data_IF_564055863063
#
_entry.id   IF_564055863063
#
_cell.length_a   1.000
_cell.length_b   1.000
_cell.length_c   1.000
_cell.angle_alpha   90.00
_cell.angle_beta   90.00
_cell.angle_gamma   90.00
#
_symmetry.space_group_name_H-M   'P 1'
#
loop_
_entity.id
_entity.type
_entity.pdbx_description
1 polymer ?
#
# COMPACT_ATOMS: atom_id res chain seq x y z
N UNK A 1 -8.86 -0.03 -33.29
CA UNK A 1 -7.53 1.13 -33.59
C UNK A 1 -8.75 2.07 -32.41
N UNK A 2 -8.30 3.04 -31.28
CA UNK A 2 -8.74 3.74 -30.24
C UNK A 2 -8.21 4.80 -29.96
N UNK A 3 -8.76 5.84 -29.97
CA UNK A 3 -8.05 7.49 -29.24
C UNK A 3 -7.64 7.23 -27.50
N UNK A 4 -6.38 7.56 -27.29
CA UNK A 4 -5.92 6.91 -26.43
C UNK A 4 -6.71 7.73 -25.27
N UNK A 5 -7.00 7.08 -24.18
CA UNK A 5 -7.33 7.62 -23.16
C UNK A 5 -7.19 9.10 -22.61
N UNK A 6 -7.63 9.80 -22.23
CA UNK A 6 -7.77 10.94 -20.78
C UNK A 6 -6.69 10.57 -20.17
N UNK A 7 -5.77 11.47 -18.98
CA UNK A 7 -5.46 11.17 -17.77
C UNK A 7 -6.87 11.09 -16.64
N UNK A 8 -7.80 11.74 -16.91
CA UNK A 8 -8.67 11.43 -16.23
C UNK A 8 -9.38 10.07 -16.23
N UNK A 9 -9.36 9.85 -17.44
CA UNK A 9 -10.30 8.59 -17.67
C UNK A 9 -9.84 7.27 -17.48
N UNK A 10 -8.07 7.32 -17.63
CA UNK A 10 -7.57 6.43 -17.23
C UNK A 10 -7.44 5.69 -16.10
N UNK A 11 -7.33 7.06 -14.84
CA UNK A 11 -7.34 6.92 -13.10
C UNK A 11 -8.54 6.00 -12.60
N UNK A 12 -9.84 6.51 -13.35
CA UNK A 12 -11.42 6.25 -13.40
C UNK A 12 -11.07 4.67 -13.63
N UNK A 13 -10.79 4.74 -14.44
CA UNK A 13 -10.80 2.41 -15.19
C UNK A 13 -9.93 2.26 -14.07
N UNK A 14 -8.86 2.93 -13.64
CA UNK A 14 -7.67 2.01 -12.86
C UNK A 14 -8.60 1.60 -11.76
N UNK A 15 -9.17 2.94 -11.20
CA UNK A 15 -9.55 2.79 -9.63
C UNK A 15 -10.74 2.10 -9.61
N UNK A 16 -11.77 2.10 -10.90
CA UNK A 16 -13.01 1.28 -11.07
C UNK A 16 -12.40 -0.54 -10.51
N UNK A 17 -11.17 -0.42 -11.36
CA UNK A 17 -10.51 -1.96 -11.57
C UNK A 17 -9.84 -2.53 -9.74
N UNK A 18 -10.00 -1.39 -8.80
CA UNK A 18 -9.63 -1.48 -7.55
C UNK A 18 -7.85 -1.27 -7.72
N UNK A 19 -7.40 -1.15 -8.79
CA UNK A 19 -5.76 -0.76 -8.78
C UNK A 19 -5.51 0.86 -7.79
N UNK A 20 -4.68 -0.11 -6.53
CA UNK A 20 -3.54 1.36 -5.81
C UNK A 20 -2.83 2.05 -6.76
N UNK A 21 -3.46 3.49 -7.24
CA UNK A 21 -2.80 4.00 -8.06
C UNK A 21 -1.96 5.33 -7.41
N UNK A 22 -0.73 5.48 -7.47
CA UNK A 22 0.04 6.88 -7.14
C UNK A 22 0.62 7.95 -8.23
N UNK A 23 0.15 8.77 -8.34
CA UNK A 23 0.55 9.75 -9.24
C UNK A 23 2.07 10.57 -8.61
N UNK A 24 2.87 9.91 -9.69
CA UNK A 24 4.16 10.98 -9.70
C UNK A 24 4.44 12.11 -10.20
N UNK A 25 4.30 13.08 -9.38
CA UNK A 25 4.75 14.44 -9.90
C UNK A 25 3.53 14.91 -10.89
N UNK A 26 4.16 15.45 -12.00
CA UNK A 26 3.47 15.83 -13.69
C UNK A 26 2.78 14.95 -14.32
N UNK A 27 2.99 13.59 -14.29
CA UNK A 27 2.66 12.77 -14.95
C UNK A 27 1.35 12.74 -16.16
N UNK A 28 0.76 13.86 -15.83
CA UNK A 28 -0.26 13.57 -17.06
C UNK A 28 0.11 14.81 -17.89
N UNK A 29 1.28 15.25 -17.63
CA UNK A 29 1.93 16.19 -18.92
C UNK A 29 3.35 16.01 -19.38
N UNK A 30 3.50 14.90 -18.65
CA UNK A 30 5.12 14.48 -18.58
C UNK A 30 4.90 13.45 -20.31
N UNK A 31 5.53 13.85 -20.81
CA UNK A 31 5.37 12.54 -22.09
C UNK A 31 6.29 13.33 -22.88
N UNK A 32 6.51 12.26 -24.24
CA UNK A 32 7.46 12.71 -25.30
C UNK A 32 6.25 13.26 -26.93
N UNK A 33 5.28 13.43 -26.52
CA UNK A 33 4.77 14.05 -27.81
C UNK A 33 5.11 14.78 -28.91
N UNK A 34 6.34 15.68 -27.98
CA UNK A 34 7.18 16.65 -29.26
C UNK A 34 8.25 15.45 -29.82
N UNK A 35 8.10 14.20 -30.14
CA UNK A 35 8.80 13.41 -30.83
C UNK A 35 7.87 13.08 -31.97
N UNK A 36 6.58 12.85 -31.85
CA UNK A 36 5.54 11.97 -32.55
C UNK A 36 4.17 12.21 -31.93
N UNK A 37 3.33 11.74 -32.53
CA UNK A 37 2.13 11.30 -32.12
C UNK A 37 2.10 10.21 -31.69
N UNK A 38 0.97 10.27 -30.42
CA UNK A 38 0.47 9.33 -29.90
C UNK A 38 -0.96 8.78 -29.81
N UNK A 39 -1.44 7.29 -30.75
CA UNK A 39 -2.44 7.15 -30.92
C UNK A 39 -2.24 7.24 -32.40
N UNK A 40 -3.68 6.54 -33.43
CA UNK A 40 -4.56 5.58 -32.39
C UNK A 40 -3.93 4.30 -31.77
N UNK A 41 -4.24 3.69 -30.30
CA UNK A 41 -3.78 2.96 -29.55
C UNK A 41 -4.69 2.09 -29.86
N UNK A 42 -3.89 0.67 -29.99
CA UNK A 42 -4.61 -0.62 -29.91
C UNK A 42 -4.55 -2.15 -28.96
N UNK A 43 -3.38 -1.37 -28.16
CA UNK A 43 -3.54 -2.49 -27.09
C UNK A 43 -2.50 -1.81 -25.78
N UNK A 44 -2.07 -2.76 -25.24
CA UNK A 44 -1.30 -2.63 -24.23
C UNK A 44 0.08 -3.69 -24.23
N UNK A 45 1.30 -2.99 -24.05
CA UNK A 45 2.53 -3.76 -23.78
C UNK A 45 3.09 -3.73 -22.29
N UNK A 46 3.16 -5.04 -21.64
CA UNK A 46 4.05 -5.60 -20.64
C UNK A 46 5.60 -5.38 -20.53
N UNK A 47 5.87 -4.68 -20.11
CA UNK A 47 7.34 -4.92 -19.72
C UNK A 47 7.73 -5.33 -18.49
N UNK A 48 9.42 -6.15 -18.24
CA UNK A 48 10.17 -5.85 -16.68
C UNK A 48 10.84 -4.68 -16.79
N UNK A 49 11.58 -4.26 -15.84
CA UNK A 49 12.06 -2.92 -15.33
C UNK A 49 13.59 -3.22 -15.75
N UNK A 50 13.66 -4.63 -15.28
CA UNK A 50 15.49 -4.88 -14.90
C UNK A 50 15.91 -4.12 -13.99
N UNK A 51 15.15 -3.54 -12.80
CA UNK A 51 15.78 -2.80 -11.51
C UNK A 51 14.97 -3.47 -10.20
N UNK A 52 15.54 -3.23 -9.11
CA UNK A 52 14.95 -3.55 -8.30
C UNK A 52 14.86 -2.47 -7.28
N UNK A 53 13.67 -1.96 -5.98
CA UNK A 53 13.47 -1.36 -5.11
C UNK A 53 12.74 0.05 -5.90
N UNK A 54 11.51 0.06 -5.45
CA UNK A 54 10.57 0.94 -5.94
C UNK A 54 10.77 2.39 -6.63
N UNK A 55 11.42 3.08 -5.17
CA UNK A 55 11.56 4.42 -5.21
C UNK A 55 12.81 4.34 -6.74
N UNK A 56 13.55 3.87 -6.74
CA UNK A 56 15.00 4.00 -8.00
C UNK A 56 14.02 3.24 -9.17
N UNK A 57 13.28 2.51 -9.17
CA UNK A 57 12.73 1.86 -10.30
C UNK A 57 11.67 3.30 -10.96
N UNK A 58 11.26 4.15 -10.29
CA UNK A 58 9.91 4.96 -10.61
C UNK A 58 11.05 5.97 -10.46
N UNK A 59 12.03 6.20 -10.34
CA UNK A 59 13.03 7.73 -11.00
C UNK A 59 13.64 7.30 -12.22
N UNK A 60 13.79 5.81 -12.33
CA UNK A 60 14.23 5.80 -13.40
C UNK A 60 13.54 5.33 -14.72
N UNK A 61 12.43 4.71 -14.79
CA UNK A 61 11.47 4.70 -15.71
C UNK A 61 10.53 6.45 -15.95
N UNK A 62 10.12 7.19 -15.12
CA UNK A 62 10.01 8.56 -15.23
C UNK A 62 11.01 9.18 -15.82
N UNK A 63 11.80 9.11 -15.68
CA UNK A 63 13.47 10.81 -16.13
C UNK A 63 14.03 9.94 -16.86
N UNK A 64 14.18 8.59 -17.61
CA UNK A 64 14.84 7.73 -18.50
C UNK A 64 16.20 8.10 -17.96
N UNK A 65 16.98 7.59 -19.46
CA UNK A 65 18.59 7.85 -19.02
C UNK A 65 18.81 9.00 -20.43
N UNK A 66 20.31 9.35 -20.70
CA UNK A 66 20.34 10.10 -21.32
C UNK A 66 20.70 10.03 -22.73
N UNK A 67 20.95 8.61 -23.03
CA UNK A 67 20.57 8.03 -24.27
C UNK A 67 18.86 7.33 -24.38
N UNK A 68 17.98 7.57 -23.76
CA UNK A 68 16.66 6.98 -23.83
C UNK A 68 15.86 7.90 -22.67
N UNK A 69 15.81 9.19 -22.98
CA UNK A 69 15.19 9.84 -22.05
C UNK A 69 13.68 9.47 -21.86
N UNK A 70 13.01 9.91 -20.33
CA UNK A 70 11.89 9.53 -19.98
C UNK A 70 10.36 9.99 -20.36
N UNK A 71 9.29 10.47 -20.71
CA UNK A 71 9.38 8.79 -19.66
C UNK A 71 9.32 7.74 -20.30
N UNK A 72 9.69 6.66 -19.76
CA UNK A 72 9.55 4.55 -20.27
C UNK A 72 8.27 4.12 -20.19
N UNK A 73 7.49 5.06 -19.80
CA UNK A 73 6.51 4.19 -19.38
C UNK A 73 4.93 5.22 -19.32
N UNK A 74 3.89 4.17 -19.16
CA UNK A 74 2.74 4.98 -18.91
C UNK A 74 2.48 5.01 -16.84
N UNK A 75 2.74 3.88 -16.87
CA UNK A 75 2.92 3.40 -15.21
C UNK A 75 4.13 2.31 -15.05
N UNK A 76 4.26 2.41 -14.01
CA UNK A 76 5.54 1.46 -13.15
C UNK A 76 4.16 0.53 -11.92
N UNK A 77 4.35 -0.24 -12.23
CA UNK A 77 3.51 -1.77 -11.60
C UNK A 77 4.96 -1.84 -10.19
N UNK A 78 4.85 -2.10 -8.84
CA UNK A 78 5.67 -2.54 -7.99
C UNK A 78 5.29 -3.72 -7.41
N UNK A 79 6.74 -4.37 -6.41
CA UNK A 79 5.87 -5.44 -5.85
C UNK A 79 5.21 -5.66 -5.51
N UNK A 80 4.63 -4.51 -4.53
CA UNK A 80 3.61 -4.73 -3.68
C UNK A 80 2.14 -3.98 -4.53
N UNK A 81 2.24 -3.91 -5.33
CA UNK A 81 0.91 -4.16 -6.35
C UNK A 81 0.55 -2.99 -6.59
N UNK A 82 1.20 -1.52 -6.06
CA UNK A 82 0.96 -0.27 -6.24
C UNK A 82 1.31 0.12 -7.89
N UNK A 83 0.80 0.81 -8.42
CA UNK A 83 0.96 1.43 -10.07
C UNK A 83 1.01 2.71 -9.64
N UNK A 84 2.54 3.07 -10.12
CA UNK A 84 2.81 4.19 -10.32
C UNK A 84 2.94 4.93 -11.25
N UNK A 85 1.84 5.87 -11.62
CA UNK A 85 1.97 6.64 -12.88
C UNK A 85 2.72 8.09 -13.19
N UNK A 86 3.69 7.75 -14.35
CA UNK A 86 4.99 8.59 -14.36
C UNK A 86 4.77 9.17 -15.54
N UNK A 87 3.83 9.06 -16.48
CA UNK A 87 3.87 9.68 -17.91
C UNK A 87 1.96 9.56 -18.46
N UNK A 88 1.84 10.31 -19.49
CA UNK A 88 0.74 10.13 -19.93
C UNK A 88 1.06 10.86 -21.29
N UNK A 89 0.61 10.09 -22.51
CA UNK A 89 0.70 10.64 -24.23
C UNK A 89 1.99 9.12 -24.53
N UNK A 90 2.84 10.10 -25.21
CA UNK A 90 4.02 9.16 -26.32
C UNK A 90 5.14 9.11 -24.93
N UNK A 91 5.60 7.55 -24.96
CA UNK A 91 6.52 7.48 -23.95
C UNK A 91 7.43 6.21 -25.22
N UNK A 92 8.78 6.47 -24.13
CA UNK A 92 9.46 5.66 -24.83
C UNK A 92 9.83 3.79 -24.25
N UNK A 93 8.63 3.52 -24.40
CA UNK A 93 8.85 1.79 -24.10
C UNK A 93 8.67 0.85 -25.32
N UNK A 94 7.78 0.80 -26.20
CA UNK A 94 7.75 -0.26 -27.06
C UNK A 94 8.74 0.10 -28.00
N UNK A 95 9.72 1.11 -28.54
CA UNK A 95 10.68 0.87 -29.53
C UNK A 95 9.79 0.17 -30.80
N UNK A 96 10.60 -0.26 -31.73
CA UNK A 96 10.15 -0.52 -33.04
C UNK A 96 9.80 -2.23 -32.84
N UNK A 97 9.19 -2.42 -33.69
CA UNK A 97 7.69 -4.45 -33.64
C UNK A 97 7.52 -4.61 -34.83
N UNK A 98 7.55 -5.44 -35.12
CA UNK A 98 6.95 -6.36 -35.84
C UNK A 98 5.24 -5.96 -36.47
N UNK A 99 5.17 -5.48 -37.94
CA UNK A 99 4.03 -4.79 -38.35
C UNK A 99 2.70 -6.22 -38.51
N UNK A 100 3.37 -7.47 -38.47
CA UNK A 100 2.78 -8.67 -38.71
C UNK A 100 1.38 -8.78 -36.96
N UNK A 101 2.70 -8.53 -36.39
CA UNK A 101 2.02 -8.42 -34.84
C UNK A 101 0.99 -7.32 -34.39
N UNK A 102 0.98 -6.12 -34.75
CA UNK A 102 0.61 -5.15 -35.01
C UNK A 102 -1.01 -4.97 -35.44
N UNK A 103 -0.65 -5.76 -36.99
CA UNK A 103 -2.52 -6.64 -37.65
C UNK A 103 -3.41 -7.23 -36.24
N UNK A 104 -2.32 -8.25 -36.26
CA UNK A 104 -2.61 -9.13 -35.66
C UNK A 104 -3.58 -8.91 -34.11
N UNK A 105 -2.60 -8.03 -33.52
CA UNK A 105 -3.23 -7.09 -32.09
C UNK A 105 -4.60 -6.24 -32.36
N UNK A 106 -4.31 -5.42 -33.43
CA UNK A 106 -5.75 -4.48 -34.09
C UNK A 106 -6.78 -5.71 -34.13
N UNK A 107 -6.44 -6.57 -35.29
CA UNK A 107 -8.21 -7.44 -35.20
C UNK A 107 -8.11 -8.09 -34.14
N UNK A 108 -7.26 -8.67 -33.48
CA UNK A 108 -7.37 -9.48 -32.42
C UNK A 108 -7.09 -11.07 -32.80
N UNK A 109 -6.71 -11.04 -34.04
CA UNK A 109 -6.99 -12.57 -35.24
C UNK A 109 -6.25 -13.06 -34.72
N UNK A 110 -5.77 -14.18 -33.72
CA UNK A 110 -4.38 -14.68 -33.55
C UNK A 110 -4.86 -15.80 -32.73
N UNK A 111 -4.21 -17.44 -32.47
CA UNK A 111 -4.64 -18.01 -31.53
C UNK A 111 -4.27 -17.67 -29.81
N UNK A 112 -3.23 -18.78 -29.12
CA UNK A 112 -2.92 -18.31 -27.75
C UNK A 112 -1.94 -17.18 -27.67
N UNK A 113 -1.42 -16.90 -28.69
CA UNK A 113 0.09 -15.72 -28.75
C UNK A 113 0.25 -15.16 -30.14
N UNK A 114 0.71 -14.16 -30.51
CA UNK A 114 0.63 -13.53 -32.30
C UNK A 114 1.93 -14.15 -32.82
N UNK A 115 2.15 -14.36 -34.00
CA UNK A 115 2.91 -14.65 -34.81
C UNK A 115 4.41 -14.04 -34.06
N UNK A 116 5.32 -15.08 -34.25
CA UNK A 116 6.79 -14.33 -33.62
C UNK A 116 7.32 -13.79 -34.04
N UNK A 117 7.89 -12.53 -33.53
CA UNK A 117 8.58 -10.46 -34.23
C UNK A 117 9.81 -11.38 -35.01
N UNK A 118 9.62 -11.40 -35.97
CA UNK A 118 10.72 -10.87 -36.93
C UNK A 118 11.66 -9.44 -36.83
N UNK A 119 10.69 -8.41 -36.63
CA UNK A 119 11.20 -7.32 -36.71
C UNK A 119 11.87 -6.66 -35.17
N UNK A 120 12.61 -5.83 -35.02
CA UNK A 120 12.47 -5.46 -33.61
C UNK A 120 12.72 -3.06 -34.09
N UNK A 121 13.57 -3.00 -33.00
CA UNK A 121 14.05 -1.61 -33.15
C UNK A 121 14.60 -1.07 -34.71
N UNK A 122 15.34 -1.66 -35.27
CA UNK A 122 16.29 -1.73 -36.80
C UNK A 122 15.24 -1.30 -37.69
N UNK A 123 14.52 -1.97 -37.57
CA UNK A 123 13.55 -2.58 -38.90
C UNK A 123 11.72 -2.93 -38.62
N UNK A 124 11.38 -2.95 -37.47
CA UNK A 124 10.01 -2.25 -37.08
C UNK A 124 9.06 -1.56 -37.35
N UNK A 125 7.73 -1.31 -37.00
CA UNK A 125 7.36 -0.22 -36.86
C UNK A 125 6.99 0.35 -35.44
N UNK A 126 6.70 1.75 -35.55
CA UNK A 126 6.89 2.54 -34.16
C UNK A 126 5.65 2.17 -33.35
N UNK A 127 5.80 1.50 -31.80
CA UNK A 127 5.10 1.05 -31.02
C UNK A 127 4.65 1.80 -30.38
N UNK A 128 5.83 2.72 -29.80
CA UNK A 128 5.36 4.25 -29.04
C UNK A 128 4.10 4.73 -28.94
N UNK A 129 3.92 4.88 -30.18
CA UNK A 129 2.37 5.52 -31.07
C UNK A 129 1.46 5.02 -30.89
N UNK A 130 1.20 3.69 -30.64
CA UNK A 130 0.93 2.67 -31.25
C UNK A 130 -0.07 1.62 -29.77
N UNK A 131 0.84 1.99 -28.49
CA UNK A 131 0.55 0.88 -27.27
C UNK A 131 0.72 1.69 -26.33
N UNK A 132 -0.26 1.32 -25.03
CA UNK A 132 0.16 1.39 -23.36
C UNK A 132 1.24 0.79 -23.42
N UNK A 133 2.15 1.36 -22.73
CA UNK A 133 3.33 0.59 -22.16
C UNK A 133 3.69 0.67 -20.30
N UNK A 134 3.13 -0.57 -19.92
CA UNK A 134 3.26 -0.71 -18.36
C UNK A 134 4.98 -1.31 -17.61
N UNK A 135 5.60 -0.73 -17.06
CA UNK A 135 6.67 -1.66 -16.90
C UNK A 135 6.43 -2.27 -15.61
N UNK A 136 6.83 -3.45 -15.11
CA UNK A 136 6.49 -3.90 -13.79
C UNK A 136 8.31 -3.89 -13.42
N UNK A 137 7.96 -3.88 -11.94
CA UNK A 137 9.42 -3.48 -11.14
C UNK A 137 9.41 -5.78 -10.86
N UNK A 138 11.10 -6.17 -11.87
CA UNK A 138 11.25 -7.10 -11.77
C UNK A 138 12.63 -6.95 -12.45
N UNK A 139 13.40 -8.09 -11.57
CA UNK A 139 15.38 -8.27 -12.41
C UNK A 139 15.21 -8.99 -13.87
N UNK A 140 14.18 -8.85 -14.05
CA UNK A 140 13.83 -10.50 -15.66
C UNK A 140 15.37 -11.17 -15.54
N UNK A 141 15.58 -11.54 -14.61
CA UNK A 141 16.71 -12.96 -14.80
C UNK A 141 16.00 -14.50 -14.18
N UNK A 142 15.06 -14.16 -14.45
CA UNK A 142 14.34 -15.33 -13.99
C UNK A 142 14.14 -16.45 -12.78
N UNK A 143 14.76 -15.30 -11.36
CA UNK A 143 14.85 -15.88 -10.22
C UNK A 143 13.89 -14.88 -9.93
N UNK A 144 13.72 -13.55 -10.08
CA UNK A 144 13.10 -12.46 -9.14
C UNK A 144 12.21 -12.76 -8.84
N UNK A 145 10.45 -13.07 -8.20
CA UNK A 145 10.03 -13.38 -7.85
C UNK A 145 8.53 -12.21 -8.34
N UNK A 146 7.60 -12.89 -8.92
CA UNK A 146 6.48 -12.14 -9.14
C UNK A 146 5.37 -12.26 -7.87
N UNK A 147 5.20 -11.00 -7.20
CA UNK A 147 4.34 -11.58 -5.71
C UNK A 147 3.28 -11.20 -6.34
N UNK A 148 1.92 -12.15 -5.56
CA UNK A 148 0.50 -12.15 -6.07
C UNK A 148 0.01 -10.67 -5.90
N UNK A 149 0.40 -9.78 -5.24
CA UNK A 149 0.03 -8.40 -5.25
C UNK A 149 0.01 -7.66 -6.36
N UNK A 150 1.29 -7.94 -6.93
CA UNK A 150 2.19 -7.70 -8.06
C UNK A 150 1.38 -7.83 -9.25
N UNK A 151 1.39 -9.29 -9.35
CA UNK A 151 1.01 -10.01 -10.72
C UNK A 151 -0.80 -9.86 -10.65
N UNK A 152 -1.55 -9.87 -9.82
CA UNK A 152 -3.00 -8.94 -9.84
C UNK A 152 -3.21 -7.64 -10.07
N UNK A 153 -2.17 -6.74 -9.41
CA UNK A 153 -2.29 -5.42 -10.27
C UNK A 153 -2.03 -5.59 -11.81
N UNK A 154 -1.11 -6.26 -12.66
CA UNK A 154 -1.23 -6.68 -13.98
C UNK A 154 -2.27 -6.46 -14.29
N UNK A 155 -2.72 -7.80 -13.90
CA UNK A 155 -4.06 -8.07 -14.56
C UNK A 155 -4.93 -7.17 -14.20
N UNK A 156 -5.35 -6.49 -13.20
CA UNK A 156 -6.40 -5.24 -12.65
C UNK A 156 -6.42 -3.80 -14.09
N UNK A 157 -5.02 -3.66 -13.93
CA UNK A 157 -4.14 -3.02 -15.28
C UNK A 157 -5.07 -3.14 -16.86
N UNK A 158 -4.60 -4.04 -16.69
CA UNK A 158 -4.80 -4.77 -18.67
C UNK A 158 -6.45 -4.92 -18.72
N UNK A 159 -7.18 -5.48 -17.69
CA UNK A 159 -8.70 -5.46 -17.80
C UNK A 159 -9.14 -3.80 -17.86
N UNK A 160 -8.74 -2.82 -16.83
CA UNK A 160 -8.99 -1.60 -16.44
C UNK A 160 -9.63 -0.57 -18.39
N UNK A 161 -7.84 -1.47 -19.26
CA UNK A 161 -7.71 -0.84 -20.28
C UNK A 161 -8.62 -1.19 -21.22
N UNK A 162 -8.62 -2.79 -21.46
CA UNK A 162 -9.49 -3.59 -22.10
C UNK A 162 -11.08 -3.21 -21.99
N UNK A 163 -11.29 -3.24 -20.94
CA UNK A 163 -12.76 -2.83 -20.55
C UNK A 163 -12.96 -1.61 -21.27
N UNK A 164 -12.28 -0.36 -21.31
CA UNK A 164 -12.52 0.64 -21.17
C UNK A 164 -12.76 1.12 -23.04
N UNK A 165 -11.79 0.29 -23.23
CA UNK A 165 -11.77 0.42 -25.27
C UNK A 165 -12.26 -0.51 -25.77
N UNK A 166 -13.37 -1.58 -24.97
CA UNK A 166 -13.98 -2.53 -25.62
C UNK A 166 -13.06 -3.73 -26.37
N UNK A 167 -12.21 -3.68 -25.50
CA UNK A 167 -11.01 -4.57 -26.18
C UNK A 167 -10.92 -6.06 -25.61
N UNK A 168 -10.61 -6.96 -26.29
CA UNK A 168 -10.53 -8.38 -25.51
C UNK A 168 -9.42 -8.87 -24.79
N UNK A 169 -8.96 -9.72 -24.35
CA UNK A 169 -7.14 -9.97 -23.89
C UNK A 169 -6.54 -10.18 -25.03
N UNK A 170 -6.53 -9.78 -26.24
CA UNK A 170 -5.79 -10.03 -26.65
C UNK A 170 -5.27 -9.21 -27.73
N UNK A 171 -5.82 -7.93 -27.07
CA UNK A 171 -4.75 -6.49 -27.16
C UNK A 171 -3.88 -6.52 -25.97
N UNK A 172 -3.29 -7.37 -25.04
CA UNK A 172 -2.36 -7.69 -24.42
C UNK A 172 -1.63 -8.40 -24.49
N UNK A 173 0.09 -7.78 -25.27
CA UNK A 173 0.80 -8.75 -25.57
C UNK A 173 1.99 -8.31 -24.39
N UNK A 174 3.17 -9.03 -24.44
CA UNK A 174 4.16 -8.91 -23.86
C UNK A 174 5.24 -7.98 -24.77
N UNK A 175 6.47 -7.76 -24.58
CA UNK A 175 7.14 -6.63 -24.78
C UNK A 175 8.22 -7.60 -26.25
N UNK A 176 8.65 -9.00 -25.66
CA UNK A 176 9.00 -10.27 -26.40
C UNK A 176 8.28 -11.07 -27.45
N UNK A 177 6.45 -10.57 -27.17
CA UNK A 177 6.14 -11.12 -28.75
C UNK A 177 5.68 -9.19 -29.44
N UNK A 178 6.17 -8.50 -29.24
CA UNK A 178 6.03 -7.21 -29.59
C UNK A 178 7.31 -6.91 -31.20
N UNK A 179 8.39 -7.18 -30.49
CA UNK A 179 10.27 -7.16 -30.73
C UNK A 179 10.88 -8.28 -30.70
N UNK A 180 11.69 -8.84 -31.90
CA UNK A 180 12.23 -9.69 -31.96
C UNK A 180 13.55 -9.31 -31.21
N UNK A 181 14.14 -8.22 -30.70
CA UNK A 181 15.10 -7.92 -29.75
C UNK A 181 14.99 -8.06 -28.34
N UNK A 182 13.74 -7.96 -27.69
CA UNK A 182 13.38 -8.46 -26.73
C UNK A 182 12.82 -9.39 -26.43
N UNK A 183 12.96 -9.38 -24.50
CA UNK A 183 13.08 -10.85 -24.36
C UNK A 183 11.89 -10.90 -22.95
N UNK A 184 11.31 -9.51 -22.61
CA UNK A 184 10.32 -9.18 -21.53
C UNK A 184 8.39 -9.06 -21.92
N UNK A 185 8.25 -9.34 -20.85
CA UNK A 185 8.43 -10.27 -19.56
C UNK A 185 9.19 -10.95 -19.25
N UNK A 186 9.95 -11.96 -18.27
CA UNK A 186 10.07 -12.97 -18.19
C UNK A 186 9.53 -13.39 -16.68
N UNK A 187 9.48 -15.05 -16.70
CA UNK A 187 9.15 -15.67 -15.07
C UNK A 187 7.30 -15.52 -15.12
N UNK A 188 6.00 -15.22 -16.43
CA UNK A 188 5.40 -16.06 -16.41
C UNK A 188 5.13 -15.73 -18.14
N UNK A 189 4.20 -16.64 -18.12
CA UNK A 189 3.86 -16.46 -19.49
C UNK A 189 2.65 -15.59 -19.93
N UNK A 190 2.72 -15.07 -21.27
CA UNK A 190 1.85 -14.28 -21.81
C UNK A 190 0.79 -14.76 -21.96
N UNK A 191 0.40 -15.95 -22.67
CA UNK A 191 -1.13 -16.73 -22.63
C UNK A 191 -1.68 -17.22 -21.55
N UNK A 192 -1.00 -17.29 -20.65
CA UNK A 192 -1.19 -17.36 -19.04
C UNK A 192 -2.22 -15.64 -18.41
N UNK A 193 -1.04 -14.90 -18.72
CA UNK A 193 -1.50 -13.34 -18.47
C UNK A 193 -2.85 -13.06 -19.13
N UNK A 194 -3.12 -13.66 -20.44
CA UNK A 194 -4.39 -13.21 -21.51
C UNK A 194 -5.18 -13.93 -20.75
N UNK A 195 -5.39 -15.48 -20.09
CA UNK A 195 -6.37 -15.99 -19.99
C UNK A 195 -6.99 -15.44 -18.55
N UNK A 196 -5.89 -14.79 -16.91
CA UNK A 196 -6.53 -14.37 -15.90
C UNK A 196 -6.75 -13.01 -16.96
N UNK A 197 -6.52 -12.01 -17.66
CA UNK A 197 -7.09 -10.55 -18.09
C UNK A 197 -8.58 -11.15 -18.79
N UNK A 198 -8.42 -12.29 -19.13
CA UNK A 198 -10.29 -12.86 -20.08
C UNK A 198 -10.95 -12.99 -19.28
N UNK A 199 -10.90 -14.01 -17.90
CA UNK A 199 -11.67 -14.35 -17.00
C UNK A 199 -11.91 -13.13 -16.31
N UNK A 200 -11.32 -12.00 -15.83
CA UNK A 200 -11.38 -10.81 -15.06
C UNK A 200 -12.48 -10.44 -15.72
N UNK A 201 -12.46 -9.88 -17.36
CA UNK A 201 -13.27 -9.30 -18.32
C UNK A 201 -14.59 -9.99 -18.29
N UNK A 202 -14.79 -11.16 -17.49
CA UNK A 202 -16.60 -11.86 -17.58
C UNK A 202 -17.01 -10.86 -16.20
N UNK A 203 -16.43 -10.62 -15.33
CA UNK A 203 -16.55 -10.11 -13.98
C UNK A 203 -17.00 -8.66 -14.23
N UNK A 204 -17.88 -8.15 -13.60
CA UNK A 204 -17.61 -6.42 -13.18
C UNK A 204 -16.43 -6.12 -12.37
N UNK A 205 -16.01 -4.63 -13.32
CA UNK A 205 -14.78 -4.36 -12.61
C UNK A 205 -14.71 -4.03 -10.93
N UNK A 206 -15.63 -4.24 -10.42
CA UNK A 206 -15.32 -4.64 -8.45
C UNK A 206 -14.88 -6.18 -8.37
N UNK A 207 -15.00 -6.96 -9.42
CA UNK A 207 -14.75 -8.05 -8.72
C UNK A 207 -13.42 -8.23 -8.13
N UNK A 208 -13.59 -9.31 -7.06
CA UNK A 208 -12.26 -9.56 -6.67
C UNK A 208 -12.12 -11.25 -6.04
N UNK A 209 -11.46 -11.85 -7.07
CA UNK A 209 -10.72 -13.42 -6.92
C UNK A 209 -11.28 -13.89 -5.15
N UNK A 210 -11.60 -14.71 -5.06
CA UNK A 210 -11.95 -14.93 -3.41
C UNK A 210 -12.94 -14.01 -2.49
N UNK A 211 -13.44 -13.22 -3.10
CA UNK A 211 -14.89 -13.10 -2.58
C UNK A 211 -16.03 -13.46 -2.32
N UNK A 212 -15.92 -14.57 -4.07
CA UNK A 212 -17.22 -15.51 -3.92
C UNK A 212 -17.15 -16.52 -3.09
N UNK A 213 -16.22 -16.81 -2.29
CA UNK A 213 -16.19 -17.59 -1.37
C UNK A 213 -16.17 -18.18 -0.28
N UNK A 214 -15.35 -16.81 0.64
CA UNK A 214 -15.68 -16.39 1.53
C UNK A 214 -15.88 -14.85 2.37
N UNK A 215 -17.17 -14.91 2.62
CA UNK A 215 -17.55 -13.60 3.43
C UNK A 215 -16.11 -13.03 4.17
N UNK A 216 -15.76 -12.13 3.77
CA UNK A 216 -14.31 -11.57 4.45
C UNK A 216 -14.76 -11.19 5.61
N UNK A 217 -14.14 -12.09 6.94
CA UNK A 217 -14.63 -11.74 8.29
C UNK A 217 -14.02 -10.52 8.95
N UNK A 218 -14.21 -9.29 8.03
CA UNK A 218 -13.73 -8.17 8.35
C UNK A 218 -14.63 -7.41 7.56
N UNK A 219 -15.28 -7.86 6.33
CA UNK A 219 -15.95 -6.91 5.61
C UNK A 219 -17.52 -6.24 6.28
N UNK A 220 -17.27 -4.86 6.43
CA UNK A 220 -18.38 -4.20 7.29
C UNK A 220 -17.81 -4.21 8.96
N UNK A 221 -16.61 -4.50 9.18
CA UNK A 221 -16.08 -3.86 10.22
C UNK A 221 -15.50 -3.02 10.13
N UNK A 222 -15.90 -1.44 10.85
CA UNK A 222 -15.25 -0.07 11.14
C UNK A 222 -14.61 -0.27 12.20
N UNK A 223 -13.73 0.61 12.15
CA UNK A 223 -12.42 1.82 13.27
C UNK A 223 -13.21 1.14 14.03
N UNK A 224 -14.59 1.64 14.80
CA UNK A 224 -15.49 1.21 15.45
C UNK A 224 -15.66 0.24 16.71
N UNK A 225 -16.05 -0.54 15.65
CA UNK A 225 -16.35 -1.85 16.08
C UNK A 225 -14.14 -2.69 16.31
N UNK A 226 -13.72 -2.41 15.72
CA UNK A 226 -12.41 -2.76 16.37
C UNK A 226 -11.96 -2.29 17.51
N UNK A 227 -12.07 -0.83 16.99
CA UNK A 227 -12.02 -0.17 19.20
C UNK A 227 -12.82 -0.39 20.01
N UNK A 228 -13.97 -0.94 19.50
CA UNK A 228 -14.75 -1.47 20.65
C UNK A 228 -14.72 -2.89 21.01
N UNK A 229 -14.05 -3.63 20.02
CA UNK A 229 -13.75 -5.06 19.86
C UNK A 229 -12.25 -5.09 21.23
N UNK A 230 -11.34 -4.40 20.99
CA UNK A 230 -10.31 -4.31 21.96
C UNK A 230 -10.00 -3.45 22.91
N UNK A 231 -11.23 -2.48 23.08
CA UNK A 231 -11.24 -1.69 24.47
C UNK A 231 -12.32 -1.75 25.66
N UNK A 232 -13.38 -1.99 25.02
CA UNK A 232 -14.82 -2.21 25.59
C UNK A 232 -15.13 -3.64 25.81
N UNK A 233 -14.26 -4.39 25.38
CA UNK A 233 -15.09 -6.02 25.15
C UNK A 233 -14.38 -6.55 26.57
N UNK A 234 -15.10 -7.34 27.19
CA UNK A 234 -14.87 -7.52 28.72
C UNK A 234 -14.40 -9.36 28.83
N UNK A 235 -13.06 -9.03 28.69
CA UNK A 235 -12.37 -10.68 28.33
C UNK A 235 -11.38 -10.80 28.64
N UNK A 236 -10.83 -9.65 29.42
CA UNK A 236 -9.06 -9.65 30.15
C UNK A 236 -9.14 -10.06 32.07
N UNK A 237 -8.42 -10.89 32.07
CA UNK A 237 -8.67 -11.34 33.61
C UNK A 237 -8.93 -10.11 34.42
N UNK A 238 -9.52 -10.01 35.41
CA UNK A 238 -9.46 -8.80 36.41
C UNK A 238 -8.70 -9.12 37.64
N UNK A 239 -7.63 -8.07 38.32
CA UNK A 239 -7.21 -8.27 39.29
C UNK A 239 -7.67 -8.86 40.08
N UNK A 240 -6.92 -10.17 40.70
CA UNK A 240 -7.34 -11.26 41.93
C UNK A 240 -7.30 -9.99 42.82
N UNK A 241 -7.23 -9.22 43.25
CA UNK A 241 -7.41 -7.91 44.19
C UNK A 241 -8.37 -7.07 44.30
N UNK A 242 -9.17 -7.14 43.29
CA UNK A 242 -10.33 -6.23 42.73
C UNK A 242 -11.55 -6.99 43.68
N UNK A 243 -12.56 -6.14 44.50
CA UNK A 243 -12.93 -5.91 45.83
C UNK A 243 -14.27 -6.99 44.98
N UNK A 244 -14.63 -6.97 43.36
CA UNK A 244 -15.90 -7.64 42.91
C UNK A 244 -15.39 -8.46 42.16
N UNK A 245 -14.17 -9.22 42.00
CA UNK A 245 -13.38 -10.37 41.52
C UNK A 245 -14.22 -11.93 41.71
N UNK A 246 -15.02 -12.04 42.27
CA UNK A 246 -15.99 -13.39 42.04
C UNK A 246 -17.09 -13.30 41.31
N UNK A 247 -17.41 -11.74 41.74
CA UNK A 247 -18.46 -11.72 40.91
C UNK A 247 -18.61 -10.87 39.38
N UNK A 248 -17.23 -10.41 39.28
CA UNK A 248 -16.99 -9.78 37.70
C UNK A 248 -15.68 -10.33 37.45
N UNK A 249 -15.41 -11.52 37.02
CA UNK A 249 -13.72 -12.12 37.11
C UNK A 249 -13.24 -11.33 35.60
N UNK A 250 -13.88 -10.96 35.01
CA UNK A 250 -12.94 -10.43 33.47
C UNK A 250 -13.47 -8.77 33.35
N UNK A 251 -12.45 -7.82 33.04
CA UNK A 251 -12.30 -6.33 32.81
C UNK A 251 -12.13 -6.19 31.31
N UNK A 252 -12.72 -4.92 30.93
CA UNK A 252 -12.43 -4.49 29.85
C UNK A 252 -11.07 -3.69 29.71
N UNK A 253 -9.97 -3.68 28.50
CA UNK A 253 -8.69 -3.08 28.69
C UNK A 253 -8.70 -1.81 29.24
N UNK A 254 -9.85 -1.07 28.95
CA UNK A 254 -10.01 0.78 29.42
C UNK A 254 -10.07 0.69 30.74
N UNK A 255 -10.58 -0.58 31.52
CA UNK A 255 -11.05 -0.97 32.66
C UNK A 255 -10.21 -0.82 33.47
N UNK A 256 -8.77 -1.77 33.08
CA UNK A 256 -7.79 -2.09 34.10
C UNK A 256 -6.32 -0.89 33.73
N UNK A 257 -6.44 -0.25 33.01
CA UNK A 257 -6.53 1.05 32.50
C UNK A 257 -6.11 1.97 33.75
N UNK A 258 -7.76 2.36 33.74
CA UNK A 258 -7.92 3.05 34.75
C UNK A 258 -8.24 2.50 36.18
N UNK A 259 -7.90 1.48 36.69
CA UNK A 259 -7.41 0.68 37.75
C UNK A 259 -5.61 0.84 37.69
N UNK A 260 -5.16 0.32 36.89
CA UNK A 260 -3.63 1.08 37.08
C UNK A 260 -3.36 2.67 37.32
N UNK A 261 -4.22 3.23 36.74
CA UNK A 261 -3.85 4.78 36.66
C UNK A 261 -4.25 5.32 38.42
N UNK A 262 -5.32 4.42 38.81
CA UNK A 262 -6.18 4.75 40.06
C UNK A 262 -4.78 4.47 40.99
N UNK A 263 -3.92 2.85 41.54
CA UNK A 263 -2.67 2.50 41.92
C UNK A 263 -2.22 3.46 41.87
N UNK A 264 -1.49 3.14 40.60
CA UNK A 264 -0.47 4.54 40.54
C UNK A 264 -0.45 6.13 41.09
N UNK A 265 -1.82 6.64 41.52
CA UNK A 265 -2.20 7.30 42.25
C UNK A 265 -2.27 7.55 43.36
N UNK A 266 -2.33 6.58 44.03
CA UNK A 266 -2.07 5.76 45.40
C UNK A 266 -0.99 5.59 45.94
N UNK A 267 -0.16 4.84 44.79
CA UNK A 267 0.89 4.47 45.37
C UNK A 267 2.10 6.25 45.62
N UNK A 268 1.83 6.92 44.58
CA UNK A 268 2.60 8.53 44.70
C UNK A 268 1.94 9.03 46.25
N UNK A 269 0.91 9.09 46.42
CA UNK A 269 0.65 9.74 47.63
C UNK A 269 1.21 8.89 48.54
N UNK A 270 1.01 7.46 48.85
CA UNK A 270 1.91 7.09 49.91
C UNK A 270 3.13 7.73 49.57
N UNK A 271 4.40 7.34 48.84
CA UNK A 271 5.45 7.74 48.92
C UNK A 271 5.76 9.10 49.52
N UNK A 272 4.62 10.08 48.95
CA UNK A 272 4.79 11.40 49.49
C UNK A 272 4.86 11.97 50.90
N UNK A 273 3.64 10.49 51.14
CA UNK A 273 3.14 10.81 52.75
C UNK A 273 4.52 10.37 53.54
N UNK A 274 5.53 9.02 52.94
CA UNK A 274 6.42 8.78 53.62
C UNK A 274 7.92 9.38 53.63
N UNK A 275 8.11 10.36 52.27
CA UNK A 275 9.17 11.11 52.22
C UNK A 275 9.01 12.26 53.00
N UNK A 276 7.64 12.82 53.39
CA UNK A 276 7.34 13.72 54.59
C UNK A 276 7.50 13.11 56.05
N UNK A 277 7.53 12.12 55.87
CA UNK A 277 7.84 11.65 57.43
C UNK A 277 8.74 11.44 57.73
N UNK A 278 9.46 10.70 56.52
CA UNK A 278 11.52 10.76 57.03
C UNK A 278 12.13 11.88 57.27
N UNK A 279 11.83 12.99 56.18
CA UNK A 279 11.75 14.37 56.35
C UNK A 279 11.59 15.36 57.32
N UNK A 280 10.77 14.43 58.09
CA UNK A 280 10.28 15.31 59.33
C UNK A 280 10.86 14.72 60.89
N UNK A 281 11.46 13.46 60.30
CA UNK A 281 12.03 12.79 61.74
C UNK A 281 13.25 13.35 61.58
N UNK A 282 13.84 13.20 60.09
CA UNK A 282 15.40 13.27 60.31
C UNK A 282 15.57 15.11 60.38
N UNK A 283 14.32 15.97 60.61
CA UNK A 283 14.91 17.21 60.98
C UNK A 283 15.07 17.41 62.80
N UNK A 284 14.32 16.05 62.74
CA UNK A 284 14.36 16.13 64.63
C UNK A 284 15.26 15.71 65.12
N UNK A 285 16.14 14.67 64.51
CA UNK A 285 17.24 13.42 65.40
C UNK A 285 18.31 15.04 65.42
N UNK A 286 18.89 14.59 66.62
CA UNK A 286 19.89 15.60 67.62
C UNK A 286 19.21 16.67 67.84
N UNK A 287 17.68 17.37 68.46
CA UNK A 287 17.33 18.58 68.79
C UNK A 287 16.90 18.57 69.71
N UNK A 288 17.04 17.13 70.95
CA UNK A 288 16.25 17.06 71.97
C UNK A 288 15.17 16.95 72.08
N UNK A 289 13.82 17.26 70.88
CA UNK A 289 12.93 17.27 71.16
C UNK A 289 11.74 15.88 72.11
N UNK A 290 11.34 15.98 72.70
CA UNK A 290 10.21 14.63 72.98
C UNK A 290 8.93 14.28 71.94
N UNK A 291 8.91 13.47 71.98
CA UNK A 291 8.72 11.98 71.48
C UNK A 291 6.75 12.67 71.17
N UNK A 292 6.24 13.42 71.64
CA UNK A 292 5.08 13.86 71.47
C UNK A 292 5.53 15.03 70.39
N UNK A 293 6.39 15.79 70.34
CA UNK A 293 7.11 16.61 69.30
C UNK A 293 7.53 16.36 67.72
N UNK A 294 8.18 15.24 68.25
CA UNK A 294 8.49 14.19 67.09
C UNK A 294 6.85 13.85 66.22
N UNK A 295 6.18 13.11 66.92
CA UNK A 295 5.12 12.79 66.38
C UNK A 295 4.54 13.52 65.72
N UNK A 296 3.98 14.69 66.18
CA UNK A 296 2.97 15.83 65.57
C UNK A 296 3.51 16.50 64.69
N UNK A 297 5.36 16.60 64.32
CA UNK A 297 5.71 16.83 63.05
C UNK A 297 5.49 16.13 62.03
N UNK A 298 5.73 14.59 62.42
CA UNK A 298 5.48 13.88 61.50
C UNK A 298 3.93 13.90 60.58
N UNK A 299 3.06 14.10 61.78
CA UNK A 299 1.56 13.63 61.13
C UNK A 299 1.36 14.91 60.76
N UNK A 300 1.88 16.08 60.99
CA UNK A 300 1.61 17.74 60.09
C UNK A 300 2.44 17.35 58.07
N UNK A 301 3.70 16.95 58.65
CA UNK A 301 4.43 16.47 57.26
C UNK A 301 3.42 15.69 56.27
N UNK A 302 2.91 14.44 56.51
CA UNK A 302 2.26 13.58 55.91
C UNK A 302 0.69 14.10 55.83
N UNK A 303 0.41 15.01 56.25
CA UNK A 303 -1.16 15.51 56.54
C UNK A 303 -1.15 16.68 54.75
N UNK A 304 0.19 17.57 55.32
CA UNK A 304 0.71 18.37 54.08
C UNK A 304 1.03 17.63 52.78
N UNK A 305 1.86 16.88 52.63
CA UNK A 305 2.12 15.94 51.46
C UNK A 305 1.19 15.45 50.62
N UNK A 306 -0.28 14.86 51.32
CA UNK A 306 -1.37 14.01 51.14
C UNK A 306 -2.05 15.25 50.34
N UNK A 307 -2.55 16.40 50.70
CA UNK A 307 -3.03 17.99 50.74
C UNK A 307 -2.51 18.19 49.05
N UNK A 308 -0.92 18.29 49.24
CA UNK A 308 -0.23 18.68 47.95
C UNK A 308 -0.24 17.91 46.92
N UNK A 309 -0.19 16.46 46.80
CA UNK A 309 -0.44 15.64 45.54
C UNK A 309 -2.03 15.57 45.28
N UNK A 310 -2.88 15.88 46.05
CA UNK A 310 -4.53 15.86 45.60
C UNK A 310 -5.06 17.26 45.09
N UNK A 311 -3.74 18.65 45.09
CA UNK A 311 -3.69 19.88 44.16
C UNK A 311 -3.80 19.36 43.10
N UNK A 312 -2.25 18.93 42.72
CA UNK A 312 -1.85 18.56 41.54
C UNK A 312 -2.47 17.97 40.70
N UNK A 313 -3.00 16.72 40.96
CA UNK A 313 -3.59 15.38 40.15
C UNK A 313 -5.50 16.44 39.82
N UNK A 314 -5.45 17.61 40.30
CA UNK A 314 -6.53 18.08 39.84
C UNK A 314 -6.40 19.10 38.29
N UNK A 315 -4.96 19.58 38.08
CA UNK A 315 -5.05 20.32 37.23
C UNK A 315 -4.01 19.79 35.61
N UNK A 316 -4.47 18.71 35.98
CA UNK A 316 -3.56 17.68 34.13
C UNK A 316 -4.82 17.30 33.69
#
# INVERSE_FOLDING_TARGET
>A
MATPLTATAVLTALRAEGVRVVEVGNWTTHNRNSKGAWGPVNGSIVHHTVTKGTAATVATVRDGYASLPGPLCHGMIAKDGRVHMVGWGRANHAGGGDPRVLEQVVSESYGTRPTPPTRGNSNGVDGNSRFYGWECENLGDGKDPWPKAQYDAIVRVQAALCRKHGWSAKSVIGHLEWSSDKIDPRGFTMPGLRADVAERLKHPASWNPGSDHEEDPMAGITKKDIFDAVWKTDAIGGPADAADHSTNPTWQAQSILKDVQARIRRMDRTLAAQSAAITALAGQVGTGADTATIVAAVETAIKNAVIDVNINTKES
#
